data_IF_458274412586
#
_entry.id   IF_458274412586
#
_cell.length_a   1.000
_cell.length_b   1.000
_cell.length_c   1.000
_cell.angle_alpha   90.00
_cell.angle_beta   90.00
_cell.angle_gamma   90.00
#
_symmetry.space_group_name_H-M   'P 1'
#
loop_
_entity.id
_entity.type
_entity.pdbx_description
1 polymer ?
#
# COMPACT_ATOMS: atom_id res chain seq x y z
N UNK A 1 22.56 28.29 3.59
CA UNK A 1 21.59 27.91 3.41
C UNK A 1 20.96 26.74 1.99
N UNK A 2 20.00 25.60 2.46
CA UNK A 2 20.06 24.59 1.54
C UNK A 2 20.70 23.60 2.80
N UNK A 3 20.33 23.24 3.79
CA UNK A 3 20.43 22.21 4.99
C UNK A 3 19.89 21.03 4.50
N UNK A 4 19.35 20.84 3.31
CA UNK A 4 18.43 19.80 2.69
C UNK A 4 19.33 19.68 1.14
N UNK A 5 20.17 18.83 1.16
CA UNK A 5 20.57 18.55 -0.46
C UNK A 5 20.29 17.59 -0.72
N UNK A 6 20.05 17.13 -2.14
CA UNK A 6 19.30 15.69 -2.70
C UNK A 6 20.34 14.61 -2.49
N UNK A 7 21.85 14.75 -2.46
CA UNK A 7 22.54 13.80 -2.03
C UNK A 7 22.20 13.23 -0.49
N UNK A 8 21.64 14.62 0.27
CA UNK A 8 21.63 14.04 1.85
C UNK A 8 20.33 13.43 1.95
N UNK A 9 19.27 13.40 1.32
CA UNK A 9 18.25 12.88 1.23
C UNK A 9 18.38 10.91 0.87
N UNK A 10 18.62 11.39 -0.22
CA UNK A 10 18.72 10.19 -0.90
C UNK A 10 20.18 8.87 0.05
N UNK A 11 21.21 9.91 0.46
CA UNK A 11 22.24 9.28 1.93
C UNK A 11 21.29 8.66 3.17
N UNK A 12 20.32 9.78 3.25
CA UNK A 12 19.64 9.29 4.46
C UNK A 12 18.30 7.97 4.51
N UNK A 13 18.16 8.75 3.41
CA UNK A 13 17.43 7.31 2.63
C UNK A 13 18.14 5.90 2.41
N UNK A 14 19.17 5.87 2.36
CA UNK A 14 20.26 4.43 2.23
C UNK A 14 20.40 3.88 3.52
N UNK A 15 20.17 5.40 4.36
CA UNK A 15 20.86 4.65 6.04
C UNK A 15 18.95 4.04 6.79
N UNK A 16 18.20 4.64 6.22
CA UNK A 16 17.13 3.64 6.63
C UNK A 16 17.08 2.89 5.78
N UNK A 17 17.27 2.28 4.71
CA UNK A 17 17.02 1.28 4.31
C UNK A 17 18.23 -0.36 4.87
N UNK A 18 19.00 0.60 4.97
CA UNK A 18 20.26 -0.52 6.34
C UNK A 18 19.52 -0.85 7.44
N UNK A 19 18.88 0.16 8.05
CA UNK A 19 18.08 -0.28 9.32
C UNK A 19 16.75 -0.97 9.16
N UNK A 20 16.49 -1.38 8.08
CA UNK A 20 15.15 -2.20 7.59
C UNK A 20 16.01 -3.49 7.73
N UNK A 21 16.84 -3.44 6.68
CA UNK A 21 17.83 -4.62 6.57
C UNK A 21 18.39 -5.52 8.14
N UNK A 22 18.68 -4.75 8.84
CA UNK A 22 19.11 -5.14 10.26
C UNK A 22 18.14 -5.27 11.07
N UNK A 23 16.85 -4.49 10.97
CA UNK A 23 15.43 -5.16 11.68
C UNK A 23 15.19 -6.16 11.49
N UNK A 24 14.84 -6.89 10.16
CA UNK A 24 14.53 -8.16 9.79
C UNK A 24 15.55 -9.23 10.13
N UNK A 25 16.67 -8.36 10.09
CA UNK A 25 18.29 -9.53 10.52
C UNK A 25 17.80 -10.33 12.00
N UNK A 26 17.64 -9.12 12.44
CA UNK A 26 17.10 -9.28 13.95
C UNK A 26 16.10 -9.66 14.68
N UNK A 27 15.40 -9.90 14.16
CA UNK A 27 13.62 -10.23 14.30
C UNK A 27 13.65 -11.67 14.04
N UNK A 28 15.26 -12.20 13.32
CA UNK A 28 15.01 -13.59 13.14
C UNK A 28 15.35 -14.55 14.36
N UNK A 29 15.53 -14.01 15.21
CA UNK A 29 16.09 -14.77 16.38
C UNK A 29 15.76 -14.03 17.55
N UNK A 30 15.86 -14.84 18.95
CA UNK A 30 14.30 -14.44 20.13
C UNK A 30 15.43 -13.44 20.47
N UNK A 31 17.00 -13.73 20.69
CA UNK A 31 18.19 -12.85 21.39
C UNK A 31 18.14 -11.66 20.68
N UNK A 32 18.15 -11.77 19.69
CA UNK A 32 18.03 -10.25 18.98
C UNK A 32 16.81 -9.74 18.75
N UNK A 33 15.47 -10.09 18.71
CA UNK A 33 14.16 -9.55 18.02
C UNK A 33 14.58 -8.20 18.88
N UNK A 34 14.37 -7.66 20.16
CA UNK A 34 14.21 -6.63 20.57
C UNK A 34 15.22 -5.61 20.08
N UNK A 35 16.38 -6.28 19.74
CA UNK A 35 17.58 -4.93 19.07
C UNK A 35 16.82 -4.61 17.34
N UNK A 36 16.79 -5.99 16.73
CA UNK A 36 16.44 -5.73 15.24
C UNK A 36 14.66 -4.81 15.30
N UNK A 37 13.58 -5.03 16.36
CA UNK A 37 12.96 -3.92 16.45
C UNK A 37 12.86 -2.44 16.50
N UNK A 38 13.99 -1.93 17.78
CA UNK A 38 15.02 -0.80 17.95
C UNK A 38 15.43 0.06 16.55
N UNK A 39 15.95 -0.98 15.81
CA UNK A 39 16.80 -0.62 14.43
C UNK A 39 15.33 -0.46 13.18
N UNK A 40 14.25 -1.30 13.18
CA UNK A 40 12.89 -0.95 12.63
C UNK A 40 12.34 0.36 13.01
N UNK A 41 11.99 0.62 14.33
CA UNK A 41 11.95 1.87 14.82
C UNK A 41 12.99 3.07 14.47
N UNK A 42 14.15 2.85 14.63
CA UNK A 42 15.29 3.92 14.11
C UNK A 42 14.72 4.16 12.28
N UNK A 43 15.11 3.03 11.81
CA UNK A 43 14.64 3.60 9.88
C UNK A 43 13.74 4.14 9.76
N UNK A 44 12.23 3.78 10.85
CA UNK A 44 11.08 4.64 9.75
C UNK A 44 11.22 5.92 10.43
N UNK A 45 11.59 6.77 11.31
CA UNK A 45 11.82 8.13 11.86
C UNK A 45 13.17 8.32 11.37
N UNK A 46 13.85 7.66 10.68
CA UNK A 46 14.84 8.72 9.80
C UNK A 46 13.85 8.59 8.22
N UNK A 47 13.28 7.58 8.09
CA UNK A 47 12.74 7.79 6.34
C UNK A 47 11.10 9.20 6.55
N UNK A 48 10.64 9.11 7.62
CA UNK A 48 9.33 10.07 8.21
C UNK A 48 9.90 11.21 8.19
N UNK A 49 11.00 11.40 8.95
CA UNK A 49 11.94 12.92 9.24
C UNK A 49 12.16 13.35 8.07
N UNK A 50 12.76 12.64 7.14
CA UNK A 50 13.71 12.99 5.96
C UNK A 50 12.40 13.11 4.74
N UNK A 51 11.73 12.67 4.97
CA UNK A 51 10.39 13.52 4.04
C UNK A 51 9.83 14.61 4.12
N UNK A 52 9.67 14.72 5.27
CA UNK A 52 8.84 15.92 6.00
C UNK A 52 10.01 17.20 5.66
N UNK A 53 11.39 16.44 5.69
CA UNK A 53 12.26 17.62 5.36
C UNK A 53 12.01 18.23 3.75
N UNK A 54 12.06 16.80 3.10
CA UNK A 54 11.79 17.32 1.84
C UNK A 54 10.65 18.20 1.02
N UNK A 55 9.41 17.74 1.75
CA UNK A 55 8.39 18.51 1.25
C UNK A 55 8.79 20.31 1.34
N UNK A 56 9.28 20.51 2.63
CA UNK A 56 9.43 21.47 3.25
C UNK A 56 10.43 22.61 2.17
N UNK A 57 11.17 21.85 1.58
CA UNK A 57 12.40 22.16 0.53
C UNK A 57 11.24 22.17 -0.60
N UNK A 58 10.43 21.17 -1.05
CA UNK A 58 9.47 21.38 -2.86
C UNK A 58 8.54 22.55 -2.19
N UNK A 59 8.19 23.26 -1.20
CA UNK A 59 7.54 23.76 -1.05
C UNK A 59 8.14 25.43 -1.05
N UNK A 60 8.97 25.54 -0.89
CA UNK A 60 10.05 26.62 -0.91
C UNK A 60 10.39 27.15 -1.91
N UNK A 61 10.79 26.00 -2.59
CA UNK A 61 10.78 26.17 -4.30
C UNK A 61 10.17 26.59 -5.22
N UNK A 62 8.63 25.98 -4.72
CA UNK A 62 7.41 25.63 -5.72
C UNK A 62 6.48 27.42 -5.40
N UNK A 63 7.36 28.12 -4.56
CA UNK A 63 6.83 29.66 -4.60
C UNK A 63 5.30 30.20 -4.04
N UNK A 64 4.73 28.69 -3.76
CA UNK A 64 3.54 28.94 -3.53
C UNK A 64 2.67 28.92 -1.62
N UNK A 65 2.55 30.05 -1.36
CA UNK A 65 2.31 31.17 -0.19
C UNK A 65 0.80 30.23 0.26
N UNK A 66 0.99 29.25 0.86
CA UNK A 66 -0.81 28.81 1.20
C UNK A 66 -0.57 27.37 1.46
N UNK A 67 -0.77 26.79 2.59
CA UNK A 67 0.11 25.38 2.30
C UNK A 67 -1.07 24.38 3.64
N UNK A 68 -2.03 24.30 3.37
CA UNK A 68 -3.11 23.66 4.27
C UNK A 68 -2.78 21.96 3.84
N UNK A 69 -1.83 21.83 2.42
CA UNK A 69 -1.41 20.62 2.04
C UNK A 69 -0.49 19.53 3.31
N UNK A 70 0.47 21.18 3.76
CA UNK A 70 1.15 20.20 5.04
C UNK A 70 0.83 19.76 6.25
N UNK A 71 -0.19 20.59 6.35
CA UNK A 71 -1.50 20.35 7.66
C UNK A 71 -2.12 18.78 7.52
N UNK A 72 -2.50 19.01 6.40
CA UNK A 72 -3.47 17.68 6.02
C UNK A 72 -2.71 16.81 6.40
N UNK A 73 -1.25 16.47 5.67
CA UNK A 73 -0.65 15.85 5.23
C UNK A 73 0.08 15.19 7.31
N UNK A 74 0.42 16.27 8.38
CA UNK A 74 0.88 16.40 9.75
C UNK A 74 -0.18 15.55 9.99
N UNK A 75 -2.07 15.87 9.74
CA UNK A 75 -3.42 15.45 10.56
C UNK A 75 -2.83 13.51 9.92
N UNK A 76 -3.14 13.59 8.65
CA UNK A 76 -2.78 12.27 8.27
C UNK A 76 -2.38 11.15 9.15
N UNK A 77 -0.88 11.89 9.93
CA UNK A 77 0.36 11.24 10.12
C UNK A 77 0.03 10.94 11.47
N UNK A 78 -0.93 12.05 12.26
CA UNK A 78 -0.96 11.89 13.77
C UNK A 78 -2.30 11.45 14.01
N UNK A 79 -3.47 11.54 13.21
CA UNK A 79 -4.37 10.76 13.08
C UNK A 79 -4.08 9.05 12.99
N UNK A 80 -3.56 8.73 11.74
CA UNK A 80 -3.58 7.97 11.25
C UNK A 80 -2.64 6.81 12.19
N UNK A 81 -0.93 7.15 12.39
CA UNK A 81 -0.41 6.87 13.84
C UNK A 81 -1.38 6.38 15.36
N UNK A 82 -2.11 7.60 15.66
CA UNK A 82 -2.68 7.38 16.95
C UNK A 82 -3.72 6.14 16.92
N UNK A 83 -4.24 6.37 15.72
CA UNK A 83 -5.36 5.14 15.69
C UNK A 83 -4.43 3.54 15.71
N UNK A 84 -3.29 3.72 14.64
CA UNK A 84 -3.06 2.35 14.78
C UNK A 84 -1.98 2.04 16.40
N UNK A 85 -1.40 3.34 16.66
CA UNK A 85 -0.81 3.07 17.98
C UNK A 85 -2.34 2.17 19.09
N UNK A 86 -3.34 3.34 18.86
CA UNK A 86 -4.56 2.86 20.03
C UNK A 86 -4.41 1.21 19.87
N UNK A 87 -5.13 0.80 18.52
CA UNK A 87 -4.92 -0.21 17.89
C UNK A 87 -4.61 -1.62 18.54
N UNK A 88 -3.77 -1.35 18.16
CA UNK A 88 -1.76 -1.78 18.43
C UNK A 88 -1.89 -2.35 20.02
N UNK A 89 -2.00 -1.37 21.10
CA UNK A 89 -1.97 -1.07 22.64
C UNK A 89 -3.33 -1.78 23.27
N UNK A 90 -4.73 -1.91 22.34
CA UNK A 90 -5.89 -2.66 22.78
C UNK A 90 -6.15 -4.06 23.10
N UNK A 91 -5.45 -4.35 20.89
CA UNK A 91 -5.99 -5.96 21.10
C UNK A 91 -5.50 -6.98 21.76
N UNK A 92 -5.84 -8.07 22.17
CA UNK A 92 -5.75 -9.62 22.50
C UNK A 92 -4.73 -10.36 21.58
N UNK A 93 -3.83 -10.57 22.30
CA UNK A 93 -2.56 -11.59 21.72
C UNK A 93 -3.59 -12.87 21.12
N UNK A 94 -4.17 -13.16 21.10
CA UNK A 94 -5.68 -14.38 20.95
C UNK A 94 -6.01 -13.79 19.16
N UNK A 95 -5.91 -12.50 19.03
CA UNK A 95 -6.76 -11.46 17.90
C UNK A 95 -5.65 -11.09 16.74
N UNK A 96 -4.21 -11.86 17.22
CA UNK A 96 -3.44 -10.82 16.61
C UNK A 96 -3.32 -10.85 14.86
N UNK A 97 -3.76 -11.78 14.63
CA UNK A 97 -3.58 -12.26 13.34
C UNK A 97 -4.90 -11.56 12.23
N UNK A 98 -6.05 -11.35 13.22
CA UNK A 98 -6.73 -10.62 12.64
C UNK A 98 -6.48 -9.00 13.00
N UNK A 99 -5.77 -8.37 13.76
CA UNK A 99 -4.98 -7.26 13.52
C UNK A 99 -4.30 -6.69 12.43
N UNK A 100 -3.31 -8.00 12.22
CA UNK A 100 -2.37 -7.82 11.46
C UNK A 100 -2.80 -7.83 10.16
N UNK A 101 -3.88 -8.51 9.70
CA UNK A 101 -4.77 -8.59 8.32
C UNK A 101 -5.45 -7.16 8.04
N UNK A 102 -5.69 -6.46 9.15
CA UNK A 102 -6.59 -5.33 8.78
C UNK A 102 -5.37 -4.08 8.73
N UNK A 103 -4.33 -4.28 9.42
CA UNK A 103 -3.25 -3.01 9.04
C UNK A 103 -2.79 -3.23 7.69
N UNK A 104 -2.69 -4.91 7.29
CA UNK A 104 -1.97 -4.81 5.85
C UNK A 104 -3.35 -4.48 4.72
N UNK A 105 -4.53 -4.33 4.89
CA UNK A 105 -5.45 -4.09 4.26
C UNK A 105 -4.95 -2.34 3.66
N UNK A 106 -4.53 -1.51 4.50
CA UNK A 106 -4.21 -0.48 4.62
C UNK A 106 -3.42 0.21 3.93
N UNK A 107 -2.40 -0.78 4.42
CA UNK A 107 -0.79 -0.59 3.12
C UNK A 107 -1.41 -0.76 1.64
N UNK A 108 -2.39 -1.84 1.41
CA UNK A 108 -2.94 -1.91 -0.07
C UNK A 108 -3.98 -0.78 -0.48
N UNK A 109 -4.56 -0.23 0.31
CA UNK A 109 -5.25 1.29 0.30
C UNK A 109 -4.23 2.43 -0.48
N UNK A 110 -3.36 2.39 0.46
CA UNK A 110 -2.00 3.46 0.49
C UNK A 110 -1.57 2.75 -0.97
N UNK A 111 -1.19 2.41 -1.10
CA UNK A 111 -0.53 2.16 -2.39
C UNK A 111 -1.52 2.49 -3.58
N UNK A 112 -2.87 2.00 -3.86
CA UNK A 112 -3.46 2.04 -4.89
C UNK A 112 -3.84 4.48 -4.71
N UNK A 113 -3.96 4.63 -3.69
CA UNK A 113 -4.17 6.11 -3.50
C UNK A 113 -2.87 6.39 -3.91
N UNK A 114 -1.81 5.95 -3.81
CA UNK A 114 -0.28 6.94 -4.06
C UNK A 114 -0.17 6.87 -5.65
N UNK A 115 -0.59 5.54 -6.25
CA UNK A 115 -0.57 5.29 -7.89
C UNK A 115 -1.76 6.27 -8.64
N UNK A 116 -3.32 6.68 -7.92
CA UNK A 116 -4.25 7.48 -8.09
C UNK A 116 -3.70 9.13 -8.10
N UNK A 117 -2.59 9.40 -6.87
CA UNK A 117 -1.97 10.57 -6.93
C UNK A 117 -1.04 10.91 -8.25
N UNK A 118 -0.01 10.01 -8.50
CA UNK A 118 1.15 10.11 -9.42
C UNK A 118 0.13 10.24 -10.68
N UNK A 119 -0.70 9.59 -11.33
CA UNK A 119 -0.87 9.08 -12.03
C UNK A 119 -1.89 10.70 -12.32
N UNK A 120 -2.43 11.51 -10.86
CA UNK A 120 -2.84 12.53 -11.77
C UNK A 120 -2.04 13.79 -11.63
N UNK A 121 -0.82 13.53 -11.11
CA UNK A 121 0.08 14.77 -10.79
C UNK A 121 1.58 14.03 -11.05
N UNK A 122 1.56 13.63 -11.64
CA UNK A 122 3.34 13.24 -11.75
C UNK A 122 4.34 14.08 -11.74
N UNK A 123 4.43 15.52 -11.90
CA UNK A 123 5.27 16.19 -12.22
C UNK A 123 5.58 16.71 -10.40
N UNK A 124 4.60 16.37 -9.94
CA UNK A 124 4.56 16.99 -8.48
C UNK A 124 5.65 15.80 -7.33
N UNK A 125 6.02 14.72 -8.05
CA UNK A 125 6.58 13.48 -7.98
C UNK A 125 8.07 13.71 -8.98
N UNK A 126 8.33 14.70 -9.56
CA UNK A 126 9.38 14.65 -10.17
C UNK A 126 10.07 13.21 -11.31
N UNK A 127 8.77 12.73 -11.84
CA UNK A 127 8.67 11.68 -12.22
C UNK A 127 8.51 12.41 -14.25
N UNK A 128 7.94 13.55 -14.52
CA UNK A 128 8.37 13.88 -15.77
C UNK A 128 7.81 15.50 -15.32
N UNK A 129 8.33 16.18 -16.61
CA UNK A 129 7.89 17.67 -16.62
C UNK A 129 6.46 17.77 -16.96
N UNK A 130 5.78 19.11 -16.65
CA UNK A 130 4.53 19.24 -16.43
C UNK A 130 4.00 19.00 -18.44
N UNK A 131 3.08 18.42 -18.23
CA UNK A 131 2.88 18.62 -19.71
C UNK A 131 3.28 17.57 -20.90
N UNK A 132 4.36 17.13 -20.29
CA UNK A 132 4.90 15.42 -20.77
C UNK A 132 4.26 14.62 -20.13
N UNK A 133 4.21 13.35 -21.15
CA UNK A 133 3.42 11.91 -20.98
C UNK A 133 3.95 11.33 -19.80
N UNK A 134 3.12 10.53 -19.06
CA UNK A 134 3.96 9.40 -18.45
C UNK A 134 4.91 8.27 -18.77
N UNK A 135 6.34 8.39 -18.66
CA UNK A 135 6.95 7.34 -19.64
C UNK A 135 6.27 6.13 -19.20
N UNK A 136 6.52 4.90 -20.07
CA UNK A 136 6.03 4.10 -20.23
C UNK A 136 6.03 2.92 -19.02
N UNK A 137 7.60 3.08 -18.73
CA UNK A 137 8.30 2.33 -17.56
C UNK A 137 7.43 2.77 -16.22
N UNK A 138 6.87 3.96 -15.81
CA UNK A 138 6.17 5.01 -14.66
C UNK A 138 4.77 4.00 -14.69
N UNK A 139 4.04 4.05 -15.89
CA UNK A 139 3.19 3.26 -16.47
C UNK A 139 2.96 2.13 -15.86
N UNK A 140 4.16 1.16 -16.18
CA UNK A 140 3.67 -0.18 -15.79
C UNK A 140 4.42 -0.45 -14.27
N UNK A 141 4.82 0.11 -13.34
CA UNK A 141 5.07 0.49 -12.01
C UNK A 141 3.71 0.66 -11.68
N UNK A 142 2.76 1.93 -12.31
CA UNK A 142 1.92 2.25 -11.56
C UNK A 142 0.42 0.79 -11.53
N UNK A 143 0.73 0.56 -12.74
CA UNK A 143 -0.22 -0.40 -12.86
C UNK A 143 0.12 -1.59 -12.18
N UNK A 144 1.30 -2.56 -11.59
CA UNK A 144 1.22 -3.35 -10.62
C UNK A 144 0.54 -2.95 -9.54
N UNK A 145 1.78 -1.74 -8.74
CA UNK A 145 1.69 -1.17 -7.80
C UNK A 145 0.09 -0.92 -7.28
N UNK A 146 -0.84 -0.89 -8.37
CA UNK A 146 -2.56 -0.49 -8.30
C UNK A 146 -3.10 -2.18 -8.04
N UNK A 147 -2.31 -2.88 -8.83
CA UNK A 147 -3.20 -4.00 -9.28
C UNK A 147 -2.95 -4.92 -7.83
N UNK A 148 -1.83 -4.70 -7.41
CA UNK A 148 -1.29 -5.85 -6.11
C UNK A 148 -1.81 -4.93 -5.14
N UNK A 149 -1.65 -3.41 -4.84
CA UNK A 149 -2.62 -2.90 -3.80
C UNK A 149 -3.94 -3.12 -3.74
N UNK A 150 -4.89 -3.40 -4.93
CA UNK A 150 -6.45 -2.85 -5.18
C UNK A 150 -6.08 -5.18 -4.53
N UNK A 151 -5.55 -5.90 -5.01
CA UNK A 151 -5.86 -7.42 -4.31
C UNK A 151 -5.31 -7.19 -3.07
N UNK A 152 -4.03 -7.00 -2.30
CA UNK A 152 -4.01 -7.24 -1.17
C UNK A 152 -5.21 -6.16 -0.17
N UNK A 153 -5.71 -5.36 -0.43
CA UNK A 153 -6.63 -4.40 0.33
C UNK A 153 -7.73 -5.37 0.54
N UNK A 154 -8.62 -5.56 -0.59
CA UNK A 154 -9.75 -6.19 -0.25
C UNK A 154 -9.90 -8.15 -0.20
N UNK A 155 -8.53 -8.39 -0.53
CA UNK A 155 -7.97 -9.80 0.43
C UNK A 155 -7.97 -9.28 1.71
N UNK A 156 -7.19 -8.91 2.34
CA UNK A 156 -6.88 -8.46 3.59
C UNK A 156 -8.21 -7.74 4.57
N UNK A 157 -9.45 -7.62 3.57
CA UNK A 157 -10.65 -7.26 4.16
C UNK A 157 -11.42 -8.26 4.55
N UNK A 158 -11.10 -9.45 3.34
CA UNK A 158 -11.87 -10.68 3.94
C UNK A 158 -11.42 -11.87 4.79
N UNK A 159 -9.89 -11.63 4.79
CA UNK A 159 -9.38 -12.05 5.47
C UNK A 159 -9.50 -12.16 7.25
N UNK A 160 -9.88 -10.74 7.31
CA UNK A 160 -10.41 -9.93 8.56
C UNK A 160 -11.69 -10.27 9.09
N UNK A 161 -12.43 -10.04 8.28
CA UNK A 161 -13.93 -10.27 8.48
C UNK A 161 -14.47 -12.00 8.76
N UNK A 162 -13.66 -13.29 8.26
CA UNK A 162 -13.52 -14.41 8.34
C UNK A 162 -12.85 -14.79 9.76
N UNK A 163 -11.62 -14.50 10.42
CA UNK A 163 -11.23 -14.20 11.40
C UNK A 163 -11.78 -13.98 12.21
N UNK A 164 -12.76 -12.31 12.47
CA UNK A 164 -13.25 -12.09 13.24
C UNK A 164 -14.09 -12.67 13.58
N UNK A 165 -15.16 -13.74 12.78
CA UNK A 165 -16.18 -14.77 13.32
C UNK A 165 -17.06 -13.64 13.69
N UNK A 166 -17.25 -12.75 13.79
CA UNK A 166 -18.12 -11.78 14.45
C UNK A 166 -19.65 -11.33 12.92
N UNK A 167 -19.04 -11.46 12.03
CA UNK A 167 -19.79 -10.80 10.99
C UNK A 167 -21.23 -11.85 9.96
N UNK A 168 -22.76 -11.21 10.43
CA UNK A 168 -23.47 -12.38 9.77
C UNK A 168 -23.60 -12.45 8.47
N UNK A 169 -22.52 -11.50 7.79
CA UNK A 169 -22.67 -11.57 6.23
C UNK A 169 -21.69 -13.32 5.54
N UNK A 170 -22.67 -13.59 4.99
CA UNK A 170 -21.36 -14.56 4.39
C UNK A 170 -20.13 -14.86 3.96
N UNK A 171 -19.34 -13.89 3.21
CA UNK A 171 -17.98 -13.80 2.73
C UNK A 171 -17.43 -13.52 3.89
N UNK A 172 -17.62 -13.29 5.26
CA UNK A 172 -17.16 -13.21 6.61
C UNK A 172 -17.40 -14.05 7.27
N UNK A 173 -18.04 -15.44 6.79
CA UNK A 173 -17.91 -16.56 7.91
C UNK A 173 -16.73 -17.29 7.79
N UNK A 174 -16.36 -18.14 8.77
CA UNK A 174 -15.10 -19.25 8.84
C UNK A 174 -15.33 -19.64 7.45
N UNK A 175 -16.47 -21.03 6.78
CA UNK A 175 -16.90 -21.24 5.91
C UNK A 175 -16.32 -21.18 4.46
N UNK A 176 -15.63 -21.55 3.86
CA UNK A 176 -15.41 -21.50 2.68
C UNK A 176 -16.78 -21.09 1.52
N UNK A 177 -16.80 -20.34 1.24
CA UNK A 177 -17.60 -19.82 -0.22
C UNK A 177 -17.11 -20.63 -1.36
N UNK A 178 -17.92 -20.96 -1.95
CA UNK A 178 -17.47 -21.22 -3.58
C UNK A 178 -18.64 -21.73 -4.30
N UNK A 179 -18.52 -21.43 -6.12
CA UNK A 179 -19.74 -21.27 -6.64
C UNK A 179 -19.52 -21.64 -7.53
N UNK A 180 -20.27 -22.50 -8.32
CA UNK A 180 -19.51 -22.99 -9.80
C UNK A 180 -19.43 -22.20 -11.02
N UNK A 181 -18.07 -22.13 -11.80
CA UNK A 181 -17.52 -21.62 -12.45
C UNK A 181 -16.83 -20.48 -12.50
N UNK A 182 -16.45 -20.36 -10.35
CA UNK A 182 -15.58 -19.19 -9.82
C UNK A 182 -14.15 -19.40 -10.62
N UNK A 183 -13.66 -20.41 -10.68
CA UNK A 183 -11.97 -20.64 -11.43
C UNK A 183 -12.18 -19.94 -12.94
N UNK A 184 -13.27 -20.16 -13.66
CA UNK A 184 -13.26 -19.35 -14.84
C UNK A 184 -13.56 -17.89 -14.75
N UNK A 185 -14.51 -17.04 -14.08
CA UNK A 185 -14.03 -15.84 -13.44
C UNK A 185 -13.23 -15.21 -12.82
N UNK A 186 -12.85 -15.80 -12.24
CA UNK A 186 -11.83 -15.50 -11.89
C UNK A 186 -10.35 -15.04 -12.84
N UNK A 187 -10.57 -16.54 -13.50
CA UNK A 187 -9.45 -16.55 -14.77
C UNK A 187 -9.82 -14.87 -15.80
N UNK A 188 -11.05 -14.82 -16.02
CA UNK A 188 -11.55 -13.96 -17.16
C UNK A 188 -10.89 -12.85 -16.41
N UNK A 189 -11.61 -12.27 -15.05
CA UNK A 189 -11.45 -11.12 -14.10
C UNK A 189 -9.77 -10.87 -14.60
N UNK A 190 -9.19 -11.66 -14.40
CA UNK A 190 -7.93 -11.53 -13.88
C UNK A 190 -6.93 -11.28 -15.98
N UNK A 191 -7.76 -11.97 -16.70
CA UNK A 191 -7.16 -11.26 -18.11
C UNK A 191 -7.66 -9.94 -18.58
N UNK A 192 -8.77 -9.63 -17.87
CA UNK A 192 -9.61 -8.19 -18.01
C UNK A 192 -8.98 -7.45 -17.44
N UNK A 193 -7.94 -7.26 -16.31
CA UNK A 193 -7.11 -6.79 -15.61
C UNK A 193 -6.00 -6.45 -16.35
N UNK A 194 -5.38 -7.61 -16.72
CA UNK A 194 -3.98 -7.18 -17.03
C UNK A 194 -4.17 -6.15 -18.48
N UNK A 195 -5.39 -6.87 -19.30
CA UNK A 195 -5.46 -5.92 -20.90
C UNK A 195 -5.79 -4.65 -20.42
N UNK A 196 -7.06 -4.64 -19.79
CA UNK A 196 -6.82 -3.19 -19.35
C UNK A 196 -5.50 -2.32 -18.54
N UNK A 197 -4.53 -2.86 -18.00
CA UNK A 197 -3.46 -2.41 -17.54
C UNK A 197 -2.46 -1.77 -18.60
N UNK A 198 -2.53 -2.78 -19.82
CA UNK A 198 -1.72 -2.81 -20.63
C UNK A 198 -2.32 -1.44 -21.68
N UNK A 199 -3.54 -1.43 -22.11
CA UNK A 199 -4.36 -0.48 -22.19
C UNK A 199 -3.86 0.93 -21.87
N UNK A 200 -3.84 0.93 -20.17
CA UNK A 200 -3.64 2.24 -19.93
C UNK A 200 -1.68 2.26 -20.08
N UNK A 201 -1.22 1.64 -20.12
CA UNK A 201 0.59 1.97 -20.10
C UNK A 201 0.77 2.13 -22.16
N UNK A 202 0.20 1.42 -22.68
CA UNK A 202 0.20 1.84 -24.34
C UNK A 202 -0.66 2.99 -24.66
N UNK A 203 -1.40 3.79 -23.53
CA UNK A 203 -2.59 4.78 -24.10
C UNK A 203 -1.73 6.02 -24.97
N UNK A 204 -2.08 6.37 -25.86
CA UNK A 204 -1.57 7.35 -26.79
C UNK A 204 -1.79 8.88 -25.88
N UNK A 205 -0.78 9.93 -25.85
CA UNK A 205 -1.13 10.98 -25.45
C UNK A 205 -0.78 11.25 -24.21
N UNK A 206 -0.62 12.32 -23.47
CA UNK A 206 -0.08 13.22 -22.68
C UNK A 206 -0.34 13.39 -21.01
N UNK A 207 -2.27 13.36 -21.73
CA UNK A 207 -3.20 12.28 -20.65
C UNK A 207 -3.80 11.35 -20.41
N UNK A 208 -3.36 10.84 -19.04
CA UNK A 208 -3.61 9.65 -18.77
C UNK A 208 -4.88 8.88 -19.03
N UNK A 209 -4.65 7.94 -19.39
CA UNK A 209 -5.63 6.87 -19.47
C UNK A 209 -6.69 6.38 -18.47
N UNK A 210 -7.50 7.74 -17.91
CA UNK A 210 -8.20 6.98 -16.81
C UNK A 210 -9.26 6.24 -16.41
N UNK A 211 -10.25 5.87 -17.67
CA UNK A 211 -10.95 5.17 -18.02
C UNK A 211 -9.98 3.84 -17.77
N UNK A 212 -9.49 3.10 -18.29
CA UNK A 212 -8.53 1.73 -18.17
C UNK A 212 -8.22 1.51 -16.58
N UNK A 213 -7.63 2.68 -16.09
CA UNK A 213 -6.79 2.67 -14.65
C UNK A 213 -8.01 2.24 -13.69
N UNK A 214 -8.94 2.92 -14.22
CA UNK A 214 -9.89 2.89 -13.08
C UNK A 214 -10.53 1.75 -13.05
N UNK A 215 -11.03 1.53 -13.95
CA UNK A 215 -11.88 -0.31 -14.51
C UNK A 215 -11.09 -1.27 -13.83
N UNK A 216 -10.11 -1.35 -13.81
CA UNK A 216 -8.29 -2.31 -13.99
C UNK A 216 -8.54 -2.51 -12.31
N UNK A 217 -8.25 -0.92 -11.64
CA UNK A 217 -8.23 -0.73 -10.39
C UNK A 217 -9.49 -1.57 -9.32
N UNK A 218 -10.79 -0.79 -9.98
CA UNK A 218 -12.24 -2.06 -9.12
C UNK A 218 -12.19 -3.27 -9.72
N UNK A 219 -11.79 -3.77 -10.83
CA UNK A 219 -11.80 -5.22 -11.45
C UNK A 219 -10.88 -5.83 -10.47
N UNK A 220 -9.38 -5.17 -9.85
CA UNK A 220 -8.38 -5.48 -9.61
C UNK A 220 -8.80 -5.86 -7.52
N UNK A 221 -9.73 -4.91 -7.26
CA UNK A 221 -11.03 -4.94 -6.12
C UNK A 221 -11.46 -6.25 -5.59
N UNK A 222 -12.10 -6.64 -6.73
CA UNK A 222 -13.21 -7.49 -6.59
C UNK A 222 -12.13 -8.79 -6.87
N UNK A 223 -11.31 -8.65 -7.70
CA UNK A 223 -10.55 -10.28 -7.86
C UNK A 223 -9.95 -11.00 -6.58
N UNK A 224 -9.41 -9.72 -5.88
CA UNK A 224 -9.28 -9.82 -4.80
C UNK A 224 -10.56 -10.57 -3.57
N UNK A 225 -11.11 -10.01 -3.26
CA UNK A 225 -12.43 -10.65 -3.05
C UNK A 225 -12.50 -12.37 -3.35
N UNK A 226 -12.57 -12.51 -4.86
CA UNK A 226 -12.85 -13.52 -5.40
C UNK A 226 -12.17 -14.30 -5.55
N UNK A 227 -10.70 -14.60 -5.10
CA UNK A 227 -9.89 -15.15 -4.80
C UNK A 227 -9.33 -15.99 -3.13
N UNK A 228 -9.95 -15.66 -2.21
CA UNK A 228 -9.75 -15.22 -1.02
C UNK A 228 -11.53 -16.01 -0.24
N UNK A 229 -12.37 -15.43 -0.89
CA UNK A 229 -13.39 -16.11 -0.02
C UNK A 229 -13.70 -17.68 -0.69
N UNK A 230 -13.18 -18.26 -1.17
CA UNK A 230 -13.33 -20.09 -1.23
C UNK A 230 -12.11 -20.47 -0.06
N UNK A 231 -11.39 -19.87 0.88
CA UNK A 231 -10.13 -20.20 1.43
C UNK A 231 -10.85 -20.04 2.66
N UNK A 232 -11.22 -21.26 3.43
CA UNK A 232 -11.45 -21.40 4.87
C UNK A 232 -10.56 -20.69 5.77
N UNK A 233 -11.57 -20.35 7.32
CA UNK A 233 -11.37 -19.49 8.13
C UNK A 233 -9.82 -20.58 9.13
N UNK A 234 -9.71 -21.44 8.74
CA UNK A 234 -8.53 -21.80 9.31
C UNK A 234 -7.15 -22.21 8.83
N UNK A 235 -7.32 -21.87 7.61
CA UNK A 235 -5.90 -21.44 6.46
C UNK A 235 -6.09 -20.20 6.21
N UNK A 236 -6.66 -18.68 6.48
CA UNK A 236 -6.26 -18.02 7.08
C UNK A 236 -5.27 -17.11 7.28
N UNK A 237 -4.79 -17.44 8.63
CA UNK A 237 -2.72 -17.54 8.57
C UNK A 237 -2.35 -17.54 7.65
N UNK A 238 -2.20 -18.05 6.63
CA UNK A 238 -1.61 -18.50 5.36
C UNK A 238 -1.65 -17.54 4.15
N UNK A 239 -3.04 -16.98 4.14
CA UNK A 239 -3.73 -16.18 3.21
C UNK A 239 -3.17 -15.27 3.44
N UNK A 240 -3.29 -14.72 5.17
CA UNK A 240 -2.49 -13.35 5.60
C UNK A 240 -0.90 -12.82 5.62
N UNK A 241 -0.22 -14.01 5.58
CA UNK A 241 1.15 -14.64 5.22
C UNK A 241 1.79 -13.77 4.06
N UNK A 242 0.68 -14.80 2.87
CA UNK A 242 1.15 -14.60 1.66
C UNK A 242 0.73 -13.00 0.83
N UNK A 243 -0.65 -12.33 1.11
CA UNK A 243 -0.88 -10.84 0.90
C UNK A 243 0.44 -9.83 1.55
N UNK A 244 0.91 -10.40 2.58
CA UNK A 244 1.96 -9.87 3.13
C UNK A 244 3.21 -9.62 2.56
N UNK A 245 3.30 -10.77 1.47
CA UNK A 245 4.92 -10.66 0.84
C UNK A 245 4.85 -10.01 -0.61
#
# INVERSE_FOLDING_TARGET
MNLVSMNLVTMMYLIASVCFIQALKGLSSPSTARTGNAFGMGGMAIAAVTTVALIFKLQEQAATTGGMGFWLVMLGVVVGGGIGAYAAKKVEMTKMPELVAAMHSLIGMAAVCIAVAVVAEPWVFLITERGVALPFGNRLELFIGTFVGALTFSGSVIAFGKLSGKYKFRLFQGAPVSFPGQHILNLIVAIAVIALGLAFCFAPGVEPAWTPFIIMAVLAFVLGVLIIIPIGGADMPVVVSMLNS
#
